data_IF_145187869934
#
_entry.id   IF_145187869934
#
_cell.length_a   1.000
_cell.length_b   1.000
_cell.length_c   1.000
_cell.angle_alpha   90.00
_cell.angle_beta   90.00
_cell.angle_gamma   90.00
#
_symmetry.space_group_name_H-M   'P 1'
#
loop_
_entity.id
_entity.type
_entity.pdbx_description
1 polymer ?
#
# COMPACT_ATOMS: atom_id res chain seq x y z
N UNK A 1 41.51 -30.24 -11.63
CA UNK A 1 40.48 -29.68 -12.70
C UNK A 1 38.98 -30.44 -12.38
N UNK A 2 37.96 -29.90 -11.34
CA UNK A 2 37.44 -28.48 -11.67
C UNK A 2 37.34 -28.08 -10.23
N UNK A 3 37.42 -26.51 -10.33
CA UNK A 3 37.06 -25.46 -8.78
C UNK A 3 35.56 -25.97 -8.62
N UNK A 4 35.73 -26.00 -7.06
CA UNK A 4 34.58 -26.15 -6.51
C UNK A 4 34.60 -24.31 -5.91
N UNK A 5 33.21 -23.74 -6.74
CA UNK A 5 33.23 -22.14 -6.69
C UNK A 5 32.73 -22.11 -4.98
N UNK A 6 33.79 -21.91 -4.40
CA UNK A 6 33.59 -21.40 -3.01
C UNK A 6 32.40 -20.01 -3.10
N UNK A 7 31.57 -19.95 -3.11
CA UNK A 7 30.85 -18.59 -3.09
C UNK A 7 30.80 -18.33 -1.64
N UNK A 8 31.62 -16.99 -1.90
CA UNK A 8 32.26 -16.57 -0.27
C UNK A 8 30.90 -15.93 0.39
N UNK A 9 30.85 -16.36 1.56
CA UNK A 9 29.48 -16.46 2.47
C UNK A 9 29.33 -14.68 2.22
N UNK A 10 28.68 -13.93 1.74
CA UNK A 10 27.56 -12.65 1.51
C UNK A 10 27.91 -12.86 3.06
N UNK A 11 28.19 -11.37 3.53
CA UNK A 11 28.23 -11.19 4.95
C UNK A 11 26.73 -10.59 5.28
N UNK A 12 25.76 -11.66 6.00
CA UNK A 12 24.56 -11.05 6.52
C UNK A 12 25.09 -9.70 7.73
N UNK A 13 25.63 -8.75 7.44
CA UNK A 13 25.92 -8.02 8.33
C UNK A 13 24.37 -7.56 9.25
N UNK A 14 23.99 -8.15 9.95
CA UNK A 14 22.84 -7.28 10.87
C UNK A 14 22.35 -6.07 10.45
N UNK A 15 21.20 -6.19 9.55
CA UNK A 15 20.02 -5.25 10.07
C UNK A 15 18.94 -5.29 10.96
N UNK A 16 19.80 -5.22 12.90
CA UNK A 16 19.49 -5.02 14.41
C UNK A 16 20.12 -3.95 14.95
N UNK A 17 21.15 -3.27 14.02
CA UNK A 17 21.72 -2.15 15.19
C UNK A 17 20.87 -1.05 15.60
N UNK A 18 20.35 -0.25 16.23
CA UNK A 18 19.54 0.87 16.38
C UNK A 18 21.03 2.18 15.38
N UNK A 19 20.19 2.98 14.17
CA UNK A 19 20.59 3.70 13.97
C UNK A 19 20.99 5.21 14.94
N UNK A 20 21.75 5.51 15.51
CA UNK A 20 22.50 6.27 16.52
C UNK A 20 21.86 7.76 15.76
N UNK A 21 20.75 8.52 15.84
CA UNK A 21 20.14 9.45 15.42
C UNK A 21 20.84 10.67 15.94
N UNK A 22 21.64 11.23 15.13
CA UNK A 22 22.40 12.58 15.47
C UNK A 22 21.49 13.27 16.25
N UNK A 23 21.92 14.09 17.54
CA UNK A 23 21.38 15.03 18.60
C UNK A 23 20.97 16.17 17.79
N UNK A 24 21.65 16.34 16.62
CA UNK A 24 20.72 17.84 15.79
C UNK A 24 20.39 16.97 14.18
N UNK A 25 19.51 18.12 13.91
CA UNK A 25 18.37 17.28 12.71
C UNK A 25 19.32 17.66 11.41
N UNK A 26 20.38 18.87 11.76
CA UNK A 26 21.18 19.05 10.18
C UNK A 26 22.08 18.28 10.16
N UNK A 27 22.73 17.20 11.39
CA UNK A 27 23.65 16.54 11.40
C UNK A 27 23.61 14.85 10.32
N UNK A 28 22.47 14.81 9.58
CA UNK A 28 21.97 14.15 8.88
C UNK A 28 22.98 14.14 7.75
N UNK A 29 23.68 13.23 7.36
CA UNK A 29 24.86 13.32 6.42
C UNK A 29 24.92 13.98 5.14
N UNK A 30 24.83 15.12 4.71
CA UNK A 30 25.04 16.27 3.66
C UNK A 30 25.83 15.10 2.57
N UNK A 31 24.78 15.20 1.38
CA UNK A 31 25.90 14.40 0.30
C UNK A 31 25.43 12.92 -0.13
N UNK A 32 24.47 12.27 1.08
CA UNK A 32 24.16 10.72 1.00
C UNK A 32 23.48 10.88 -0.84
N UNK A 33 23.83 9.63 -1.37
CA UNK A 33 23.01 9.27 -2.49
C UNK A 33 21.88 8.39 -2.07
N UNK A 34 20.90 9.05 -2.24
CA UNK A 34 19.49 8.20 -1.69
C UNK A 34 19.39 7.29 -2.66
N UNK A 35 19.24 6.27 -3.19
CA UNK A 35 19.03 5.50 -4.79
C UNK A 35 17.13 5.49 -4.53
N UNK A 36 16.99 5.61 -5.80
CA UNK A 36 15.59 5.56 -5.97
C UNK A 36 15.43 3.70 -6.40
N UNK A 37 15.19 2.91 -5.28
CA UNK A 37 15.14 1.80 -5.22
C UNK A 37 13.57 1.00 -5.73
N UNK A 38 12.63 2.20 -5.53
CA UNK A 38 11.22 1.57 -5.17
C UNK A 38 10.51 0.61 -4.17
N UNK A 39 9.74 -0.07 -4.45
CA UNK A 39 9.18 -1.05 -3.85
C UNK A 39 8.49 -2.09 -4.39
N UNK A 40 7.99 -3.21 -4.19
CA UNK A 40 7.26 -4.56 -4.49
C UNK A 40 5.89 -4.01 -5.46
N UNK A 41 5.56 -3.05 -5.38
CA UNK A 41 4.43 -2.66 -6.42
C UNK A 41 5.01 -1.61 -7.47
N UNK A 42 6.23 -0.95 -6.80
CA UNK A 42 6.68 -0.04 -8.42
C UNK A 42 8.21 0.53 -8.20
N UNK A 43 8.82 0.22 -8.93
CA UNK A 43 10.67 -0.25 -8.97
C UNK A 43 11.17 1.45 -8.96
N UNK A 44 10.49 2.61 -8.69
CA UNK A 44 10.74 3.74 -8.23
C UNK A 44 9.61 4.69 -7.75
N UNK A 45 9.89 5.31 -6.70
CA UNK A 45 9.40 6.03 -5.47
C UNK A 45 9.28 7.39 -6.78
N UNK A 46 9.78 7.85 -7.38
CA UNK A 46 9.43 9.56 -8.00
C UNK A 46 8.66 9.10 -9.20
N UNK A 47 8.52 7.77 -9.59
CA UNK A 47 7.66 7.56 -10.51
C UNK A 47 6.57 6.79 -10.32
N UNK A 48 5.90 6.66 -9.00
CA UNK A 48 4.83 5.83 -8.74
C UNK A 48 3.98 6.81 -9.10
N UNK A 49 2.69 6.02 -8.98
CA UNK A 49 1.54 6.61 -9.36
C UNK A 49 0.45 6.18 -8.11
N UNK A 50 1.02 5.80 -7.31
CA UNK A 50 0.42 6.09 -6.11
C UNK A 50 -0.30 7.22 -5.65
N UNK A 51 -1.43 7.87 -4.93
CA UNK A 51 -1.39 9.02 -4.67
C UNK A 51 -0.91 8.83 -2.98
N UNK A 52 -0.30 7.88 -2.38
CA UNK A 52 0.24 8.25 -1.40
C UNK A 52 1.12 6.91 -0.98
N UNK A 53 2.24 7.08 -0.20
CA UNK A 53 3.30 5.79 -0.47
C UNK A 53 2.34 5.09 0.93
N UNK A 54 2.92 3.26 0.35
CA UNK A 54 2.57 2.58 1.07
C UNK A 54 2.69 1.99 2.13
N UNK A 55 4.56 3.24 2.38
CA UNK A 55 4.78 2.80 4.00
C UNK A 55 4.19 3.95 4.86
N UNK A 56 3.89 4.93 4.57
CA UNK A 56 3.03 6.12 5.00
C UNK A 56 1.50 5.77 4.90
N UNK A 57 0.94 5.35 4.52
CA UNK A 57 -0.63 4.46 4.82
C UNK A 57 -0.70 3.35 5.70
N UNK A 58 -1.81 3.97 6.95
CA UNK A 58 -1.71 2.88 7.78
C UNK A 58 -2.56 1.62 7.16
N UNK A 59 -2.09 0.70 7.42
CA UNK A 59 -2.35 -0.73 6.75
C UNK A 59 -1.97 -0.57 5.46
N UNK A 60 -1.03 -0.04 4.50
CA UNK A 60 -0.22 0.05 3.66
C UNK A 60 -1.24 -0.13 2.46
N UNK A 61 -0.70 -0.81 1.66
CA UNK A 61 -0.93 -0.86 0.33
C UNK A 61 -2.39 -1.77 0.42
N UNK A 62 -2.52 -2.77 0.91
CA UNK A 62 -3.82 -3.15 0.90
C UNK A 62 -5.30 -2.72 1.97
N UNK A 63 -4.59 -1.67 2.97
CA UNK A 63 -5.56 -0.69 2.94
C UNK A 63 -5.75 0.39 1.91
N UNK A 64 -5.70 0.71 0.99
CA UNK A 64 -5.50 1.59 -0.20
C UNK A 64 -6.41 1.36 -0.91
N UNK A 65 -6.21 0.06 -1.57
CA UNK A 65 -6.45 -0.78 -2.33
C UNK A 65 -8.13 -1.14 -1.71
N UNK A 66 -8.25 -1.23 -0.43
CA UNK A 66 -9.57 -1.79 0.05
C UNK A 66 -10.67 -0.07 0.33
N UNK A 67 -9.89 1.10 0.56
CA UNK A 67 -10.51 2.14 0.57
C UNK A 67 -10.47 2.42 -0.99
N UNK A 68 -10.13 2.46 -1.92
CA UNK A 68 -10.57 2.79 -2.93
C UNK A 68 -12.04 2.20 -3.97
N UNK A 69 -11.64 0.61 -3.11
CA UNK A 69 -13.16 -0.48 -3.73
C UNK A 69 -14.14 0.31 -3.02
N UNK A 70 -13.95 0.21 -1.76
CA UNK A 70 -15.31 0.65 -0.88
C UNK A 70 -15.36 1.88 -1.38
N UNK A 71 -14.97 2.90 -1.82
CA UNK A 71 -15.68 4.11 -2.80
C UNK A 71 -16.12 4.05 -3.77
N UNK A 72 -15.83 2.87 -4.79
CA UNK A 72 -16.13 2.65 -6.19
C UNK A 72 -17.61 1.76 -5.58
N UNK A 73 -17.32 0.90 -4.76
CA UNK A 73 -18.68 0.36 -4.14
C UNK A 73 -19.65 1.46 -3.47
N UNK A 74 -19.67 2.74 -3.22
CA UNK A 74 -20.62 3.78 -2.44
C UNK A 74 -21.06 4.23 -3.67
N UNK A 75 -19.73 4.94 -4.49
CA UNK A 75 -20.68 5.12 -5.83
C UNK A 75 -21.42 4.37 -6.65
N UNK A 76 -21.88 3.39 -6.80
CA UNK A 76 -22.45 2.64 -7.81
C UNK A 76 -23.54 2.30 -6.84
N UNK A 77 -23.55 2.46 -5.58
CA UNK A 77 -24.59 2.66 -4.48
C UNK A 77 -25.43 3.49 -5.05
N UNK A 78 -25.15 4.66 -4.78
CA UNK A 78 -25.36 5.96 -5.23
C UNK A 78 -26.66 6.25 -6.38
N UNK A 79 -26.37 5.45 -7.44
CA UNK A 79 -26.45 5.70 -8.55
C UNK A 79 -27.96 4.87 -8.62
N UNK A 80 -29.31 5.72 -9.01
CA UNK A 80 -30.73 5.37 -9.05
C UNK A 80 -30.57 3.88 -9.94
N UNK A 81 -31.20 3.20 -9.17
CA UNK A 81 -31.93 1.31 -9.49
C UNK A 81 -30.32 0.40 -9.07
N UNK A 82 -29.48 1.01 -8.95
CA UNK A 82 -28.81 0.02 -8.67
C UNK A 82 -29.15 -1.13 -6.80
N UNK A 83 -29.52 -2.02 -7.74
CA UNK A 83 -29.19 -3.28 -6.60
C UNK A 83 -28.37 -4.06 -5.91
N UNK A 84 -28.99 -4.25 -4.80
CA UNK A 84 -27.35 -4.26 -3.72
C UNK A 84 -26.66 -6.09 -4.57
N UNK A 85 -27.41 -6.70 -5.49
CA UNK A 85 -27.45 -8.18 -5.64
C UNK A 85 -25.93 -7.74 -7.15
N UNK A 86 -26.48 -6.65 -7.71
CA UNK A 86 -25.77 -6.14 -9.01
C UNK A 86 -24.80 -5.72 -8.80
N UNK A 87 -24.58 -5.03 -7.44
CA UNK A 87 -23.46 -4.54 -6.89
C UNK A 87 -22.40 -5.61 -6.49
N UNK A 88 -22.45 -6.58 -5.79
CA UNK A 88 -22.18 -7.35 -5.49
C UNK A 88 -21.73 -8.67 -6.59
N UNK A 89 -22.29 -8.76 -7.62
CA UNK A 89 -22.03 -9.07 -8.93
C UNK A 89 -21.22 -8.71 -9.63
N UNK A 90 -21.25 -7.13 -9.70
CA UNK A 90 -20.19 -6.32 -10.35
C UNK A 90 -19.00 -6.20 -9.67
N UNK A 91 -18.80 -6.36 -8.46
CA UNK A 91 -17.63 -6.47 -7.97
C UNK A 91 -16.92 -7.89 -7.27
N UNK A 92 -17.71 -8.95 -7.84
CA UNK A 92 -17.33 -10.31 -7.37
C UNK A 92 -17.52 -10.38 -5.83
N UNK A 93 -18.25 -9.91 -5.14
CA UNK A 93 -18.25 -9.72 -3.14
C UNK A 93 -19.32 -10.42 -3.44
N UNK A 94 -19.55 -11.09 -2.32
CA UNK A 94 -20.83 -11.67 -1.28
C UNK A 94 -21.24 -10.14 -1.08
N UNK A 95 -22.69 -10.80 -1.29
CA UNK A 95 -24.21 -9.34 -0.19
C UNK A 95 -23.52 -8.47 0.78
N UNK A 96 -23.33 -9.47 1.84
CA UNK A 96 -22.73 -9.41 3.65
C UNK A 96 -21.33 -8.48 3.58
N UNK A 97 -20.26 -8.65 2.41
CA UNK A 97 -19.33 -7.90 2.56
C UNK A 97 -20.01 -6.32 2.13
N UNK A 98 -21.12 -6.17 0.76
CA UNK A 98 -21.60 -4.77 0.25
C UNK A 98 -21.99 -4.31 1.88
N UNK A 99 -22.97 -5.03 2.17
CA UNK A 99 -23.70 -4.46 3.41
C UNK A 99 -22.79 -3.76 4.55
N UNK A 100 -21.76 -4.35 4.63
CA UNK A 100 -20.64 -4.24 5.93
C UNK A 100 -19.70 -2.75 4.95
N UNK A 101 -19.64 -2.63 4.02
CA UNK A 101 -19.12 -1.17 3.32
C UNK A 101 -20.04 -0.37 3.51
N UNK A 102 -22.00 0.09 3.25
CA UNK A 102 -22.45 0.53 3.11
C UNK A 102 -22.77 1.02 4.95
N UNK A 103 -23.01 -0.18 5.63
CA UNK A 103 -22.84 0.32 6.96
C UNK A 103 -21.84 0.83 7.59
N UNK A 104 -20.36 0.79 7.26
CA UNK A 104 -19.10 1.84 7.59
C UNK A 104 -19.55 3.21 7.20
N UNK A 105 -20.03 3.48 6.34
CA UNK A 105 -20.29 5.07 5.61
C UNK A 105 -21.77 5.47 5.66
N UNK A 106 -22.69 5.16 6.41
CA UNK A 106 -23.90 5.64 6.63
C UNK A 106 -24.61 7.10 6.00
N UNK A 107 -22.95 8.00 5.93
CA UNK A 107 -23.39 9.37 5.76
C UNK A 107 -23.63 9.30 3.83
N UNK A 108 -23.37 8.93 3.37
CA UNK A 108 -23.20 9.03 1.69
C UNK A 108 -24.30 8.04 0.99
N UNK A 109 -24.92 7.31 1.63
CA UNK A 109 -26.46 6.62 0.52
C UNK A 109 -27.64 7.09 1.24
N UNK A 110 -27.67 8.61 1.53
CA UNK A 110 -29.11 9.47 1.46
C UNK A 110 -28.80 10.43 0.87
N UNK A 111 -28.12 10.77 -0.11
CA UNK A 111 -28.56 11.84 -1.03
C UNK A 111 -28.58 12.12 -2.24
#
# INVERSE_FOLDING_TARGET
>A
MRSILTVPLLQEDGMDTPLELPNRIDALPEYTDYEDGGCDLYSSCLACPLPRCRYDAPGGASAMLRTGRDEAILRCAERDGASIDSIAEMFGLSRRTIFRVLKKHPHRAQM
#
